data_IF_613573956432
#
_entry.id   IF_613573956432
#
_cell.length_a   1.000
_cell.length_b   1.000
_cell.length_c   1.000
_cell.angle_alpha   90.00
_cell.angle_beta   90.00
_cell.angle_gamma   90.00
#
_symmetry.space_group_name_H-M   'P 1'
#
loop_
_entity.id
_entity.type
_entity.pdbx_description
1 polymer ?
#
# COMPACT_ATOMS: atom_id res chain seq x y z
N UNK A 1 -0.02 11.48 24.31
CA UNK A 1 -0.32 10.11 23.89
C UNK A 1 -1.72 9.93 23.57
N UNK A 2 -2.50 10.96 22.42
CA UNK A 2 -3.66 10.85 22.13
C UNK A 2 -3.88 10.63 20.42
N UNK A 3 -3.52 10.16 19.60
CA UNK A 3 -3.74 10.14 17.76
C UNK A 3 -4.12 9.29 17.84
N UNK A 4 -4.47 7.65 18.55
CA UNK A 4 -4.71 6.67 17.98
C UNK A 4 -6.33 5.97 18.22
N UNK A 5 -7.10 6.98 18.38
CA UNK A 5 -8.18 6.23 18.56
C UNK A 5 -9.30 6.64 17.16
N UNK A 6 -9.34 7.69 16.78
CA UNK A 6 -10.39 8.22 16.09
C UNK A 6 -10.20 7.13 14.31
N UNK A 7 -8.72 6.97 14.07
CA UNK A 7 -8.84 5.94 12.55
C UNK A 7 -9.65 4.41 13.06
N UNK A 8 -9.13 4.49 14.46
CA UNK A 8 -9.74 2.89 14.69
C UNK A 8 -11.18 2.62 14.94
N UNK A 9 -12.03 4.01 14.82
CA UNK A 9 -13.53 3.76 14.86
C UNK A 9 -14.07 4.04 13.33
N UNK A 10 -13.49 5.02 12.77
CA UNK A 10 -13.66 4.92 11.22
C UNK A 10 -13.59 3.47 10.67
N UNK A 11 -12.71 2.98 10.92
CA UNK A 11 -12.40 1.61 10.07
C UNK A 11 -13.50 0.26 10.53
N UNK A 12 -13.75 0.64 11.69
CA UNK A 12 -15.10 -0.38 12.35
C UNK A 12 -16.19 -0.19 11.89
N UNK A 13 -16.27 0.84 11.50
CA UNK A 13 -17.84 1.21 10.95
C UNK A 13 -17.78 1.03 9.81
N UNK A 14 -17.05 1.22 8.85
CA UNK A 14 -17.18 0.55 7.50
C UNK A 14 -16.77 -0.79 7.38
N UNK A 15 -16.48 -1.71 8.59
CA UNK A 15 -16.56 -2.95 8.51
C UNK A 15 -17.92 -3.29 9.04
N UNK A 16 -18.04 -2.91 9.86
CA UNK A 16 -20.11 -3.35 10.15
C UNK A 16 -20.51 -2.94 9.69
N UNK A 17 -20.64 -1.99 8.34
CA UNK A 17 -21.34 -1.09 7.73
C UNK A 17 -21.31 -2.05 5.99
N UNK A 18 -20.36 -3.00 5.98
CA UNK A 18 -20.17 -3.95 4.55
C UNK A 18 -20.69 -5.20 5.21
N UNK A 19 -20.83 -5.43 6.45
CA UNK A 19 -21.27 -6.54 6.56
C UNK A 19 -23.05 -6.80 6.73
N UNK A 20 -23.14 -5.14 7.08
CA UNK A 20 -24.99 -4.94 6.67
C UNK A 20 -25.56 -5.49 5.12
N UNK A 21 -24.21 -4.37 4.57
CA UNK A 21 -24.83 -4.86 2.88
C UNK A 21 -24.45 -5.76 2.55
N UNK A 22 -23.24 -7.13 3.07
CA UNK A 22 -23.37 -8.02 2.18
C UNK A 22 -24.61 -9.00 2.83
N UNK A 23 -25.12 -8.62 4.11
CA UNK A 23 -26.27 -9.98 4.03
C UNK A 23 -27.33 -9.41 3.21
N UNK A 24 -27.49 -8.29 2.83
CA UNK A 24 -28.40 -8.08 2.06
C UNK A 24 -28.54 -8.18 0.70
N UNK A 25 -26.95 -8.37 0.68
CA UNK A 25 -26.44 -8.74 -0.65
C UNK A 25 -27.06 -9.97 -1.33
N UNK A 26 -27.02 -10.97 -0.43
CA UNK A 26 -27.08 -12.69 -0.17
C UNK A 26 -29.16 -12.49 -0.11
N UNK A 27 -28.79 -11.68 0.45
CA UNK A 27 -30.80 -11.66 0.47
C UNK A 27 -31.09 -11.32 -0.89
N UNK A 28 -30.26 -10.65 -1.32
CA UNK A 28 -31.03 -10.12 -2.77
C UNK A 28 -30.77 -11.39 -4.05
N UNK A 29 -29.21 -12.17 -3.93
CA UNK A 29 -29.31 -13.19 -4.81
C UNK A 29 -30.25 -14.35 -4.28
N UNK A 30 -30.46 -14.81 -2.95
CA UNK A 30 -31.53 -15.61 -3.19
C UNK A 30 -32.81 -15.37 -2.94
N UNK A 31 -33.19 -14.65 -3.33
CA UNK A 31 -34.54 -14.21 -3.77
C UNK A 31 -34.55 -14.22 -5.37
N UNK A 32 -33.99 -13.86 -5.91
CA UNK A 32 -33.35 -14.08 -7.30
C UNK A 32 -33.17 -15.47 -8.07
N UNK A 33 -32.51 -16.42 -7.16
CA UNK A 33 -32.37 -17.81 -7.11
C UNK A 33 -33.59 -18.66 -6.75
N UNK A 34 -34.60 -17.84 -5.77
CA UNK A 34 -35.44 -18.66 -5.63
C UNK A 34 -36.51 -18.73 -6.63
N UNK A 35 -36.85 -17.22 -7.72
CA UNK A 35 -37.87 -16.30 -8.32
C UNK A 35 -37.35 -17.48 -9.85
N UNK A 36 -36.04 -17.83 -10.11
CA UNK A 36 -35.56 -18.83 -10.79
C UNK A 36 -36.13 -20.34 -10.67
N UNK A 37 -35.84 -20.95 -9.81
CA UNK A 37 -36.22 -21.81 -9.38
C UNK A 37 -37.71 -22.28 -9.51
N UNK A 38 -38.75 -21.21 -9.05
CA UNK A 38 -40.07 -20.96 -9.48
C UNK A 38 -40.96 -20.53 -10.18
N UNK A 39 -39.51 -20.21 -11.56
CA UNK A 39 -39.85 -19.49 -12.71
C UNK A 39 -41.04 -18.45 -13.03
N UNK A 40 -40.93 -17.75 -12.12
CA UNK A 40 -41.58 -16.58 -11.66
C UNK A 40 -40.55 -15.02 -11.68
N UNK A 41 -41.32 -14.02 -11.69
CA UNK A 41 -41.00 -12.58 -12.03
C UNK A 41 -40.67 -12.70 -10.07
N UNK A 42 -39.09 -12.51 -9.91
CA UNK A 42 -38.25 -11.82 -8.81
C UNK A 42 -39.37 -10.76 -7.74
N UNK A 43 -40.02 -9.71 -7.80
CA UNK A 43 -40.77 -8.82 -7.88
C UNK A 43 -42.37 -9.53 -7.09
N UNK A 44 -42.49 -10.59 -7.66
CA UNK A 44 -43.66 -11.62 -7.47
C UNK A 44 -43.80 -12.26 -6.44
N UNK A 45 -42.24 -12.78 -6.43
CA UNK A 45 -41.91 -14.45 -5.18
C UNK A 45 -41.43 -13.80 -4.34
N UNK A 46 -40.61 -12.66 -3.87
CA UNK A 46 -39.65 -11.80 -2.78
C UNK A 46 -40.73 -11.83 -1.57
N UNK A 47 -41.55 -11.89 -1.63
CA UNK A 47 -43.02 -11.97 -0.16
C UNK A 47 -41.87 -13.34 0.32
N UNK A 48 -42.55 -14.59 -0.40
CA UNK A 48 -42.65 -15.95 0.04
C UNK A 48 -41.09 -16.17 0.40
N UNK A 49 -39.76 -15.85 -0.08
CA UNK A 49 -38.41 -15.69 0.61
C UNK A 49 -38.25 -15.44 2.12
N UNK A 50 -39.14 -13.99 2.53
CA UNK A 50 -39.42 -13.97 3.70
C UNK A 50 -40.11 -14.50 4.30
N UNK A 51 -40.80 -15.26 3.94
CA UNK A 51 -41.78 -16.27 4.63
C UNK A 51 -41.01 -17.57 4.91
N UNK A 52 -40.33 -18.26 3.94
CA UNK A 52 -39.69 -19.18 4.06
C UNK A 52 -38.38 -18.74 4.97
N UNK A 53 -37.77 -17.99 4.86
CA UNK A 53 -36.36 -18.05 5.74
C UNK A 53 -36.91 -18.16 6.89
N UNK A 54 -37.76 -17.02 7.63
CA UNK A 54 -38.55 -17.38 8.68
C UNK A 54 -38.76 -18.25 9.86
N UNK A 55 -38.77 -19.45 8.81
CA UNK A 55 -39.37 -20.95 8.88
C UNK A 55 -38.73 -22.02 8.30
N UNK A 56 -37.46 -21.19 8.11
CA UNK A 56 -36.26 -22.34 7.52
C UNK A 56 -36.02 -23.52 8.50
N UNK A 57 -35.24 -24.53 7.98
CA UNK A 57 -34.53 -25.83 8.80
C UNK A 57 -33.50 -25.23 8.76
N UNK A 58 -32.43 -26.07 9.77
CA UNK A 58 -31.03 -25.28 10.59
C UNK A 58 -30.21 -25.68 9.38
N UNK A 59 -30.37 -26.46 7.67
CA UNK A 59 -29.70 -26.23 7.02
C UNK A 59 -29.76 -25.99 6.10
N UNK A 60 -30.94 -25.13 5.42
CA UNK A 60 -30.88 -23.66 4.94
C UNK A 60 -30.80 -22.80 5.33
N UNK A 61 -30.70 -22.51 6.43
CA UNK A 61 -29.62 -21.20 7.80
C UNK A 61 -28.67 -21.41 7.19
N UNK A 62 -28.00 -22.80 7.42
CA UNK A 62 -26.09 -22.75 7.46
C UNK A 62 -25.66 -22.33 6.03
N UNK A 63 -26.84 -23.03 4.98
CA UNK A 63 -26.27 -22.29 3.68
C UNK A 63 -26.01 -21.29 3.12
N UNK A 64 -27.40 -20.81 3.83
CA UNK A 64 -27.40 -19.07 3.73
C UNK A 64 -26.22 -18.42 4.62
N UNK A 65 -25.99 -18.51 5.71
CA UNK A 65 -24.55 -18.39 6.19
C UNK A 65 -23.41 -18.21 5.92
N UNK A 66 -23.58 -19.51 5.64
CA UNK A 66 -21.79 -20.67 4.93
C UNK A 66 -21.41 -19.62 3.54
N UNK A 67 -22.87 -19.38 2.65
CA UNK A 67 -22.55 -18.25 1.62
C UNK A 67 -22.30 -16.85 2.15
N UNK A 68 -22.95 -16.52 2.73
CA UNK A 68 -22.65 -14.88 3.49
C UNK A 68 -21.33 -14.69 3.62
N UNK A 69 -20.32 -15.65 4.84
CA UNK A 69 -19.16 -15.84 4.86
C UNK A 69 -18.27 -15.42 3.67
N UNK A 70 -18.95 -16.59 2.83
CA UNK A 70 -17.80 -16.73 1.93
C UNK A 70 -17.52 -15.57 0.70
N UNK A 71 -18.68 -14.63 0.77
CA UNK A 71 -19.32 -14.10 0.30
C UNK A 71 -18.71 -12.67 0.98
N UNK A 72 -18.35 -12.54 2.15
CA UNK A 72 -17.87 -11.28 3.04
C UNK A 72 -16.42 -11.71 2.44
N UNK A 73 -15.65 -12.88 2.58
CA UNK A 73 -14.27 -13.40 2.34
C UNK A 73 -13.98 -12.90 1.44
N UNK A 74 -14.72 -13.05 0.07
CA UNK A 74 -14.71 -12.49 -1.14
C UNK A 74 -14.15 -11.24 -1.45
N UNK A 75 -15.02 -10.44 -0.72
CA UNK A 75 -15.44 -8.55 0.01
C UNK A 75 -14.08 -8.96 0.29
N UNK A 76 -13.77 -8.89 1.08
CA UNK A 76 -12.13 -8.37 1.89
C UNK A 76 -11.03 -8.46 1.19
N UNK A 77 -10.76 -9.90 0.57
CA UNK A 77 -10.14 -10.47 -0.69
C UNK A 77 -9.94 -9.23 -1.60
N UNK A 78 -10.54 -9.18 -2.34
CA UNK A 78 -10.98 -8.13 -3.31
C UNK A 78 -10.39 -6.38 -2.75
N UNK A 79 -10.47 -6.13 -1.81
CA UNK A 79 -10.51 -5.28 -0.81
C UNK A 79 -9.01 -4.94 -0.18
N UNK A 80 -8.05 -6.03 -0.10
CA UNK A 80 -7.16 -6.44 0.24
C UNK A 80 -6.08 -5.98 -0.96
N UNK A 81 -6.27 -6.76 -2.39
CA UNK A 81 -5.87 -6.49 -3.85
C UNK A 81 -6.05 -4.96 -4.03
N UNK A 82 -6.80 -4.86 -4.02
CA UNK A 82 -6.78 -3.19 -4.33
C UNK A 82 -6.17 -2.64 -3.56
N UNK A 83 -6.02 -2.26 -2.34
CA UNK A 83 -4.62 -1.44 -1.57
C UNK A 83 -3.40 -2.13 -1.87
N UNK A 84 -3.33 -3.20 -2.11
CA UNK A 84 -1.69 -3.73 -2.14
C UNK A 84 -1.39 -3.20 -3.49
N UNK A 85 -2.46 -3.13 -4.37
CA UNK A 85 -2.12 -2.62 -5.88
C UNK A 85 -1.80 -1.04 -5.58
N UNK A 86 -2.39 -0.44 -4.88
CA UNK A 86 -2.47 1.12 -4.74
C UNK A 86 -1.12 1.22 -4.14
N UNK A 87 -0.76 0.52 -3.20
CA UNK A 87 0.50 0.89 -2.17
C UNK A 87 1.82 0.37 -3.24
N UNK A 88 1.58 -0.86 -3.93
CA UNK A 88 2.63 -0.96 -5.16
C UNK A 88 3.10 0.41 -5.99
N UNK A 89 1.74 0.92 -6.44
CA UNK A 89 2.05 1.99 -7.54
C UNK A 89 2.53 2.98 -6.14
N UNK A 90 2.31 3.38 -5.26
CA UNK A 90 2.77 4.69 -4.78
C UNK A 90 4.38 4.32 -4.40
N UNK A 91 4.59 2.95 -4.07
CA UNK A 91 6.22 2.79 -4.02
C UNK A 91 6.68 2.70 -4.97
N UNK A 92 6.51 2.34 -6.39
CA UNK A 92 7.25 2.45 -7.44
C UNK A 92 7.42 4.02 -8.19
N UNK A 93 6.55 5.13 -7.85
CA UNK A 93 6.12 6.55 -8.00
C UNK A 93 7.25 6.87 -6.77
N UNK A 94 7.40 6.42 -5.79
CA UNK A 94 9.10 6.74 -4.56
C UNK A 94 9.57 6.48 -5.06
N UNK A 95 10.16 5.24 -5.34
CA UNK A 95 11.29 4.90 -5.63
C UNK A 95 11.82 5.56 -7.56
N UNK A 96 10.71 5.94 -8.37
CA UNK A 96 10.96 6.64 -9.05
C UNK A 96 11.48 8.13 -8.88
N UNK A 97 11.19 8.64 -8.10
CA UNK A 97 11.30 10.18 -7.36
C UNK A 97 12.84 9.94 -6.89
N UNK A 98 13.37 8.47 -6.19
CA UNK A 98 14.80 8.39 -5.88
C UNK A 98 15.72 8.36 -6.70
N UNK A 99 15.08 7.91 -8.41
CA UNK A 99 16.33 7.55 -8.70
C UNK A 99 17.13 8.46 -9.16
N UNK A 100 18.95 8.11 -9.48
CA UNK A 100 19.54 8.45 -9.68
C UNK A 100 19.61 9.12 -11.32
N UNK A 101 20.59 9.29 -11.47
CA UNK A 101 20.79 10.39 -13.21
C UNK A 101 20.74 9.37 -14.11
N UNK A 102 21.05 8.39 -14.04
CA UNK A 102 20.99 6.71 -14.65
C UNK A 102 20.43 5.81 -14.47
N UNK A 103 19.17 6.00 -13.95
CA UNK A 103 17.87 5.62 -13.50
C UNK A 103 18.19 4.47 -12.47
N UNK A 104 18.85 4.29 -12.08
CA UNK A 104 19.55 3.30 -10.75
C UNK A 104 19.19 3.75 -9.55
N UNK A 105 18.67 2.70 -8.80
CA UNK A 105 18.22 3.61 -7.26
C UNK A 105 18.99 3.22 -6.23
N UNK A 106 19.81 4.51 -5.44
CA UNK A 106 20.85 4.37 -4.71
C UNK A 106 21.05 3.27 -3.63
N UNK A 107 19.58 2.94 -3.01
CA UNK A 107 19.94 1.62 -2.14
C UNK A 107 20.09 0.34 -2.53
N UNK A 108 19.21 0.19 -4.10
CA UNK A 108 19.56 -0.92 -4.59
C UNK A 108 21.22 -1.17 -5.35
N UNK A 109 21.63 -0.14 -5.57
CA UNK A 109 23.00 -0.18 -5.95
C UNK A 109 23.84 -0.49 -4.74
N UNK A 110 24.04 -0.01 -3.64
CA UNK A 110 24.61 -0.08 -2.21
C UNK A 110 24.35 -1.46 -1.98
N UNK A 111 23.41 -2.49 -1.70
CA UNK A 111 22.67 -3.46 -1.41
C UNK A 111 23.76 -4.68 -2.29
N UNK A 112 23.80 -4.14 -3.59
CA UNK A 112 24.52 -5.24 -4.42
C UNK A 112 26.34 -4.88 -4.40
N UNK A 113 26.61 -3.72 -3.69
CA UNK A 113 27.92 -3.67 -3.90
C UNK A 113 28.92 -4.74 -3.00
N UNK A 114 30.10 -5.06 -3.26
CA UNK A 114 30.99 -5.60 -2.02
C UNK A 114 30.75 -5.40 -0.81
N UNK A 115 31.07 -5.64 0.27
CA UNK A 115 31.29 -5.13 1.54
C UNK A 115 32.19 -4.31 2.02
N UNK A 116 33.41 -4.53 1.03
CA UNK A 116 34.16 -3.32 0.82
C UNK A 116 34.40 -1.86 0.91
N UNK A 117 33.77 -2.12 0.06
CA UNK A 117 32.17 -0.69 -0.88
C UNK A 117 31.79 -0.19 -0.02
N UNK A 118 31.11 -1.09 0.59
CA UNK A 118 29.77 -0.53 1.29
C UNK A 118 30.55 0.29 2.25
N UNK A 119 31.63 -0.33 3.29
CA UNK A 119 32.33 0.21 4.28
C UNK A 119 32.79 1.43 4.11
N UNK A 120 33.51 1.38 2.68
CA UNK A 120 33.92 2.99 2.48
C UNK A 120 33.08 3.88 1.97
N UNK A 121 31.43 3.76 2.04
CA UNK A 121 30.82 4.44 1.63
C UNK A 121 29.88 5.04 2.76
N UNK A 122 30.20 4.23 3.68
CA UNK A 122 29.71 4.74 5.47
C UNK A 122 30.87 5.10 6.31
N UNK A 123 31.95 4.68 5.97
CA UNK A 123 32.89 5.80 6.30
C UNK A 123 33.01 7.35 6.08
N UNK A 124 32.75 7.29 4.58
CA UNK A 124 32.76 8.37 4.09
C UNK A 124 34.16 8.94 3.25
N UNK A 125 34.74 7.59 3.47
CA UNK A 125 36.29 7.40 3.01
C UNK A 125 36.67 7.32 1.49
N UNK A 126 37.06 8.41 0.65
CA UNK A 126 37.38 8.55 -0.72
C UNK A 126 38.87 7.68 -1.09
N UNK A 127 39.77 8.09 0.16
CA UNK A 127 41.24 7.43 0.34
C UNK A 127 40.85 5.94 -0.07
N UNK A 128 40.33 5.24 0.92
CA UNK A 128 40.12 3.73 0.98
C UNK A 128 39.43 3.19 -0.67
N UNK A 129 37.98 4.21 -0.98
CA UNK A 129 37.93 3.30 -1.69
C UNK A 129 38.03 3.22 -2.97
N UNK A 130 39.74 4.84 -3.39
CA UNK A 130 40.36 4.38 -4.52
C UNK A 130 41.46 2.95 -4.56
N UNK A 131 41.89 2.58 -2.62
CA UNK A 131 42.90 1.65 -2.73
C UNK A 131 41.92 0.31 -2.86
N UNK A 132 41.04 0.55 -2.24
CA UNK A 132 39.62 -1.15 -2.71
C UNK A 132 39.54 -1.35 -4.70
N UNK A 133 39.48 -0.04 -4.96
CA UNK A 133 39.08 -0.13 -6.51
C UNK A 133 40.71 -0.46 -7.43
N UNK A 134 41.64 -0.28 -6.61
CA UNK A 134 43.04 -0.59 -7.00
C UNK A 134 43.58 -1.49 -7.19
N UNK A 135 43.36 -2.54 -5.78
CA UNK A 135 43.12 -3.97 -5.52
C UNK A 135 42.36 -4.49 -6.19
N UNK A 136 41.24 -4.35 -6.74
CA UNK A 136 40.08 -4.91 -7.69
C UNK A 136 40.76 -5.04 -9.10
N UNK A 137 40.04 -6.04 -9.88
CA UNK A 137 39.91 -6.35 -10.98
C UNK A 137 39.68 -4.63 -11.86
N UNK A 138 40.50 -4.36 -12.83
CA UNK A 138 39.85 -3.00 -13.38
C UNK A 138 38.80 -2.98 -13.81
N UNK A 139 37.78 -4.15 -14.85
CA UNK A 139 36.49 -4.19 -15.41
C UNK A 139 35.73 -4.39 -14.34
N UNK A 140 36.02 -5.07 -13.22
CA UNK A 140 35.01 -4.59 -11.93
C UNK A 140 34.57 -3.52 -11.47
N UNK A 141 35.72 -2.98 -10.89
CA UNK A 141 35.68 -1.45 -10.67
C UNK A 141 35.26 -0.74 -11.74
N UNK A 142 35.18 -0.73 -13.03
CA UNK A 142 34.59 0.14 -13.87
C UNK A 142 32.77 -0.15 -13.91
N UNK A 143 33.05 -1.04 -13.73
CA UNK A 143 31.86 -1.93 -13.53
C UNK A 143 30.65 -0.85 -12.46
N UNK A 144 31.16 -1.20 -11.33
CA UNK A 144 30.58 -0.72 -9.93
C UNK A 144 30.74 0.68 -10.19
N UNK A 145 31.85 1.63 -10.68
CA UNK A 145 32.28 2.91 -10.23
C UNK A 145 31.09 3.61 -11.06
N UNK A 146 30.66 2.84 -12.38
CA UNK A 146 29.70 3.58 -13.38
C UNK A 146 28.21 3.19 -12.99
N UNK A 147 27.95 1.83 -11.91
CA UNK A 147 26.46 1.87 -11.34
C UNK A 147 26.53 3.22 -9.86
N UNK A 148 27.89 3.15 -9.12
CA UNK A 148 27.60 4.51 -8.52
C UNK A 148 27.27 5.77 -8.74
N UNK A 149 27.71 6.36 -10.07
CA UNK A 149 27.17 7.75 -10.60
C UNK A 149 26.09 7.45 -11.20
N UNK A 150 25.39 6.04 -11.95
CA UNK A 150 24.27 6.16 -12.78
C UNK A 150 23.13 6.17 -11.31
N UNK A 151 23.50 5.93 -10.58
CA UNK A 151 22.42 5.78 -9.13
C UNK A 151 23.07 7.01 -8.40
N UNK A 152 23.68 7.85 -8.45
CA UNK A 152 24.07 9.60 -7.71
C UNK A 152 25.04 9.03 -6.23
N UNK A 153 25.37 7.67 -5.82
CA UNK A 153 25.87 7.33 -4.52
C UNK A 153 27.20 7.81 -4.82
N UNK A 154 27.88 8.19 -5.85
CA UNK A 154 29.08 8.61 -6.36
C UNK A 154 28.73 9.97 -7.32
N UNK A 155 29.69 11.04 -7.42
CA UNK A 155 29.93 12.46 -8.20
C UNK A 155 31.22 12.40 -8.14
N UNK A 156 32.09 11.85 -9.36
CA UNK A 156 33.10 11.85 -10.42
C UNK A 156 33.53 13.30 -10.08
N UNK A 157 34.55 13.73 -9.09
CA UNK A 157 34.91 15.10 -9.48
C UNK A 157 34.27 16.72 -9.37
N UNK A 158 34.11 17.37 -7.39
CA UNK A 158 33.98 18.61 -7.49
C UNK A 158 34.51 19.77 -8.12
N UNK A 159 35.44 19.13 -8.75
CA UNK A 159 36.56 20.59 -9.13
C UNK A 159 35.83 20.75 -10.69
N UNK A 160 34.82 21.27 -11.17
CA UNK A 160 34.69 22.47 -12.24
C UNK A 160 33.47 23.32 -12.74
N UNK A 161 32.93 24.05 -11.91
CA UNK A 161 32.27 24.97 -11.95
C UNK A 161 31.14 25.04 -10.91
N UNK A 162 30.82 25.79 -9.82
CA UNK A 162 29.38 26.54 -9.57
C UNK A 162 28.41 25.47 -8.70
N UNK A 163 28.72 25.97 -7.19
CA UNK A 163 27.46 25.65 -5.90
C UNK A 163 25.93 25.98 -6.46
N UNK A 164 25.23 25.66 -6.19
CA UNK A 164 23.79 25.70 -6.54
C UNK A 164 23.24 24.68 -6.66
N UNK A 165 22.27 23.49 -5.93
CA UNK A 165 21.84 23.25 -4.69
C UNK A 165 21.91 21.99 -3.80
N UNK A 166 22.88 21.94 -2.95
CA UNK A 166 22.57 21.24 -1.95
C UNK A 166 21.02 22.04 -1.04
N UNK A 167 19.99 21.22 -2.26
CA UNK A 167 18.14 21.06 -1.46
C UNK A 167 18.48 19.93 -0.28
N UNK A 168 19.03 20.25 1.03
CA UNK A 168 18.50 19.88 2.27
C UNK A 168 17.14 19.66 1.92
N UNK A 169 16.21 18.65 1.54
CA UNK A 169 15.14 18.36 1.89
C UNK A 169 14.63 17.59 2.67
N UNK A 170 15.35 18.34 4.01
CA UNK A 170 14.42 17.74 5.43
C UNK A 170 13.31 17.30 5.24
N UNK A 171 12.85 16.48 5.80
CA UNK A 171 11.68 15.96 6.12
C UNK A 171 10.43 16.53 6.51
N UNK A 172 9.86 17.33 5.26
CA UNK A 172 8.83 18.34 6.58
C UNK A 172 7.70 16.92 6.91
N UNK A 173 7.64 16.70 8.00
CA UNK A 173 6.43 16.30 8.61
C UNK A 173 5.68 16.81 8.94
N UNK A 174 4.43 16.91 7.64
CA UNK A 174 3.22 17.53 8.06
C UNK A 174 2.71 16.72 8.95
N UNK A 175 2.47 17.32 10.14
CA UNK A 175 1.60 17.30 11.40
C UNK A 175 0.26 17.81 10.54
N UNK A 176 -0.83 16.86 10.48
CA UNK A 176 -2.49 16.93 10.25
C UNK A 176 -2.61 17.71 11.09
N UNK A 177 -3.22 18.86 11.39
CA UNK A 177 -4.19 19.85 12.43
C UNK A 177 -5.63 19.35 12.35
N UNK A 178 -5.46 18.97 13.43
CA UNK A 178 -6.90 18.77 14.10
C UNK A 178 -7.75 19.69 14.16
N UNK A 179 -8.29 20.74 13.16
CA UNK A 179 -9.45 21.87 13.97
C UNK A 179 -10.39 21.55 14.29
N UNK A 180 -10.43 21.45 15.55
CA UNK A 180 -11.34 21.35 16.83
C UNK A 180 -11.98 22.29 16.71
N UNK A 181 -12.80 22.90 15.86
CA UNK A 181 -13.49 23.77 15.38
C UNK A 181 -15.21 23.96 16.93
N UNK A 182 -14.84 24.36 17.78
CA UNK A 182 -16.20 24.48 18.61
C UNK A 182 -15.99 25.80 19.72
N UNK A 183 -16.59 26.64 19.01
CA UNK A 183 -17.44 27.34 20.05
C UNK A 183 -18.41 28.15 19.99
N UNK A 184 -19.06 27.91 20.54
CA UNK A 184 -20.23 28.52 21.14
C UNK A 184 -20.07 30.04 21.63
N UNK A 185 -21.38 30.89 21.20
CA UNK A 185 -22.11 32.07 22.02
C UNK A 185 -23.00 33.05 21.19
N UNK A 186 -24.40 33.11 21.10
CA UNK A 186 -24.77 34.51 22.11
C UNK A 186 -24.91 35.92 20.89
N UNK A 187 -25.90 35.63 20.05
CA UNK A 187 -26.79 36.94 20.37
C UNK A 187 -28.34 36.48 19.58
#
# INVERSE_FOLDING_TARGET
MLVNGDHVGHKMEKHALMEQVAHQTIVMQFILELAKSLKVDPRACFRQFFTKIKTADQQYMDAFNDELESFKGRVRERAKVRIEKALKEYEEEERKKRLGPGGLDPVEVYETLPPELQKCFDSKDIEMLKETISKMDPKEASIYMKQCVDSGLWVPNAKDGLGADCAETEPVYEEAKTERGNQSTAS
#
